data_IF_223950353205
#
_entry.id   IF_223950353205
#
_cell.length_a   1.000
_cell.length_b   1.000
_cell.length_c   1.000
_cell.angle_alpha   90.00
_cell.angle_beta   90.00
_cell.angle_gamma   90.00
#
_symmetry.space_group_name_H-M   'P 1'
#
loop_
_entity.id
_entity.type
_entity.pdbx_description
1 polymer ?
#
# COMPACT_ATOMS: atom_id res chain seq x y z
N UNK A 1 12.72 5.49 -7.72
CA UNK A 1 12.73 4.25 -7.48
C UNK A 1 14.29 4.39 -6.67
N UNK A 2 14.89 2.99 -5.91
CA UNK A 2 16.53 3.26 -5.36
C UNK A 2 16.53 1.61 -5.14
N UNK A 3 15.94 0.78 -5.57
CA UNK A 3 16.21 -0.06 -5.94
C UNK A 3 15.71 -1.20 -6.86
N UNK A 4 16.43 -2.22 -7.72
CA UNK A 4 15.51 -3.03 -8.95
C UNK A 4 16.27 -4.53 -8.85
N UNK A 5 15.50 -5.05 -9.00
CA UNK A 5 15.64 -6.17 -8.86
C UNK A 5 15.76 -7.49 -7.93
N UNK A 6 15.76 -9.16 -7.97
CA UNK A 6 15.74 -9.81 -6.87
C UNK A 6 15.96 -9.75 -5.29
N UNK A 7 15.39 -9.49 -4.37
CA UNK A 7 16.20 -9.39 -2.63
C UNK A 7 17.13 -10.19 -2.38
N UNK A 8 16.72 -11.42 -3.27
CA UNK A 8 18.01 -13.16 -2.51
C UNK A 8 17.43 -13.13 -0.98
N UNK A 9 18.05 -14.63 -1.26
CA UNK A 9 17.75 -15.18 0.31
C UNK A 9 18.14 -14.00 1.63
N UNK A 10 17.00 -14.21 2.52
CA UNK A 10 17.48 -13.03 3.40
C UNK A 10 18.16 -11.41 3.22
N UNK A 11 17.42 -11.48 1.48
CA UNK A 11 17.79 -9.69 1.68
C UNK A 11 18.92 -9.97 1.15
N UNK A 12 19.57 -10.47 0.87
CA UNK A 12 21.24 -10.02 0.59
C UNK A 12 21.58 -8.85 -0.31
N UNK A 13 21.30 -9.34 -1.73
CA UNK A 13 20.90 -8.44 -2.62
C UNK A 13 21.07 -6.82 -2.73
N UNK A 14 19.85 -6.92 -1.58
CA UNK A 14 19.15 -5.13 -1.08
C UNK A 14 20.36 -4.90 -0.06
N UNK A 15 20.97 -5.89 0.70
CA UNK A 15 21.23 -5.58 1.89
C UNK A 15 23.01 -5.23 1.18
N UNK A 16 23.51 -5.82 0.18
CA UNK A 16 24.83 -5.37 -0.51
C UNK A 16 24.58 -4.34 -1.75
N UNK A 17 23.63 -4.10 -1.87
CA UNK A 17 23.68 -2.68 -2.74
C UNK A 17 23.39 -1.51 -1.99
N UNK A 18 22.87 -1.47 -1.11
CA UNK A 18 22.93 -0.55 0.13
C UNK A 18 24.11 -0.29 0.60
N UNK A 19 25.09 -1.36 1.50
CA UNK A 19 25.99 -1.43 2.02
C UNK A 19 27.13 -0.96 1.03
N UNK A 20 27.06 -0.55 -0.17
CA UNK A 20 27.65 -0.37 -1.12
C UNK A 20 28.23 1.09 -1.11
N UNK A 21 26.95 1.61 -0.78
CA UNK A 21 27.56 3.38 -0.49
C UNK A 21 27.95 3.89 0.59
N UNK A 22 28.70 5.04 0.22
CA UNK A 22 29.28 5.15 1.67
C UNK A 22 28.14 6.42 2.40
N UNK A 23 28.52 6.31 3.88
CA UNK A 23 27.33 6.63 4.73
C UNK A 23 26.67 6.24 5.09
N UNK A 24 26.45 4.69 4.89
CA UNK A 24 25.13 3.73 5.20
C UNK A 24 25.50 2.83 6.82
N UNK A 25 25.07 3.50 7.46
CA UNK A 25 24.99 2.32 8.85
C UNK A 25 25.16 0.74 8.19
N UNK A 26 25.47 0.02 8.67
CA UNK A 26 25.45 -1.76 8.56
C UNK A 26 24.00 -1.75 9.33
N UNK A 27 23.33 -3.12 8.78
CA UNK A 27 22.43 -3.40 9.03
C UNK A 27 22.42 -4.39 10.86
N UNK A 28 21.72 -4.32 11.42
CA UNK A 28 21.71 -5.65 13.18
C UNK A 28 21.00 -6.33 12.80
N UNK A 29 22.10 -7.64 13.30
CA UNK A 29 21.68 -9.10 13.15
C UNK A 29 19.89 -9.01 13.80
N UNK A 30 19.10 -9.91 12.73
CA UNK A 30 17.93 -10.13 13.14
C UNK A 30 17.08 -8.98 13.00
N UNK A 31 17.55 -8.03 12.49
CA UNK A 31 16.36 -6.09 12.13
C UNK A 31 15.95 -7.03 10.76
N UNK A 32 15.07 -6.05 10.43
CA UNK A 32 14.12 -6.24 9.04
C UNK A 32 14.67 -4.88 8.14
N UNK A 33 15.06 -5.70 6.95
CA UNK A 33 15.92 -5.44 5.96
C UNK A 33 14.87 -4.22 5.17
N UNK A 34 13.99 -4.50 5.11
CA UNK A 34 13.03 -3.27 4.58
C UNK A 34 12.70 -2.40 5.24
N UNK A 35 13.17 -2.47 6.67
CA UNK A 35 12.65 -1.06 7.62
C UNK A 35 14.38 -0.25 7.62
N UNK A 36 15.08 -0.98 7.69
CA UNK A 36 16.72 -0.83 7.42
C UNK A 36 16.88 -0.06 6.27
N UNK A 37 16.56 -0.55 5.10
CA UNK A 37 16.74 0.60 3.61
C UNK A 37 16.08 1.58 3.83
N UNK A 38 14.71 1.57 4.37
CA UNK A 38 13.85 2.68 4.48
C UNK A 38 14.46 4.17 5.67
N UNK A 39 15.24 3.39 6.49
CA UNK A 39 15.98 4.46 7.39
C UNK A 39 17.07 4.89 6.42
N UNK A 40 17.87 4.23 5.44
CA UNK A 40 18.52 4.75 5.07
C UNK A 40 18.77 6.23 4.16
N UNK A 41 17.36 5.39 3.53
CA UNK A 41 16.86 6.72 2.56
C UNK A 41 15.89 7.75 3.01
N UNK A 42 15.35 7.48 4.26
CA UNK A 42 14.25 8.78 4.91
C UNK A 42 15.25 9.49 6.17
N UNK A 43 16.17 8.59 6.73
CA UNK A 43 16.72 9.75 7.20
C UNK A 43 18.22 10.40 6.81
N UNK A 44 18.66 9.95 5.44
CA UNK A 44 19.48 10.64 4.96
C UNK A 44 20.96 9.74 5.35
N UNK A 45 22.01 8.83 4.64
CA UNK A 45 23.11 8.20 5.17
C UNK A 45 23.75 9.84 5.56
N UNK A 46 24.15 9.50 6.94
CA UNK A 46 25.12 10.48 7.48
C UNK A 46 24.33 12.08 7.27
N UNK A 47 23.79 12.96 8.04
CA UNK A 47 23.44 14.53 7.37
C UNK A 47 25.01 15.33 7.12
N UNK A 48 26.15 14.52 7.36
CA UNK A 48 26.94 15.64 6.74
C UNK A 48 27.67 14.95 5.28
N UNK A 49 27.14 13.70 4.95
CA UNK A 49 26.80 12.81 3.32
C UNK A 49 25.63 12.78 2.79
N UNK A 50 24.74 14.08 2.28
CA UNK A 50 23.62 13.22 1.96
C UNK A 50 23.60 12.86 0.60
N UNK A 51 23.70 11.41 0.69
CA UNK A 51 23.23 11.00 -0.48
C UNK A 51 22.07 10.62 -1.28
N UNK A 52 22.08 11.45 -2.29
CA UNK A 52 20.47 10.77 -3.20
C UNK A 52 20.26 9.63 -3.94
N UNK A 53 20.04 8.53 -2.69
CA UNK A 53 19.94 7.21 -3.25
C UNK A 53 19.14 7.10 -4.80
N UNK A 54 18.03 8.33 -5.30
CA UNK A 54 17.32 8.53 -6.06
C UNK A 54 18.35 8.51 -7.06
N UNK A 55 19.30 9.54 -7.66
CA UNK A 55 20.01 9.87 -8.50
C UNK A 55 21.37 8.80 -8.59
N UNK A 56 21.57 8.34 -7.46
CA UNK A 56 22.78 7.03 -7.61
C UNK A 56 21.73 5.87 -8.27
N UNK A 57 20.76 5.72 -7.72
CA UNK A 57 19.79 4.35 -8.77
C UNK A 57 19.67 4.82 -10.07
N UNK A 58 19.32 6.10 -10.66
CA UNK A 58 19.51 6.67 -12.30
C UNK A 58 20.67 6.46 -13.01
N UNK A 59 21.75 6.02 -12.16
CA UNK A 59 23.37 5.95 -13.18
C UNK A 59 23.51 4.79 -12.70
N UNK A 60 23.11 4.21 -11.80
CA UNK A 60 23.18 2.77 -11.47
C UNK A 60 23.30 1.68 -12.36
N UNK A 61 23.73 0.63 -12.72
CA UNK A 61 23.58 -0.90 -13.58
C UNK A 61 21.96 -1.14 -13.25
N UNK A 62 21.49 -1.11 -11.75
CA UNK A 62 20.08 -1.37 -11.81
C UNK A 62 18.87 -0.61 -12.77
N UNK A 63 19.54 0.46 -12.96
CA UNK A 63 18.15 1.59 -13.78
C UNK A 63 18.15 1.05 -15.78
N UNK A 64 19.54 0.62 -15.45
CA UNK A 64 20.11 -0.16 -16.68
C UNK A 64 18.92 -1.40 -16.86
N UNK A 65 19.49 -2.53 -16.48
CA UNK A 65 18.57 -3.82 -16.30
C UNK A 65 17.03 -3.94 -16.03
N UNK A 66 16.52 -2.16 -15.25
CA UNK A 66 15.05 -2.59 -15.31
C UNK A 66 14.62 -2.02 -16.64
N UNK A 67 15.51 -0.69 -17.17
CA UNK A 67 14.64 -0.42 -18.63
C UNK A 67 14.92 -1.52 -19.48
N UNK A 68 15.76 -2.51 -19.99
CA UNK A 68 16.01 -4.14 -20.44
C UNK A 68 14.57 -4.96 -20.02
N UNK A 69 14.60 -4.84 -19.09
CA UNK A 69 13.64 -5.78 -18.15
C UNK A 69 12.11 -5.16 -18.66
N UNK A 70 11.91 -3.77 -18.47
CA UNK A 70 10.82 -2.95 -19.29
C UNK A 70 10.16 -3.03 -20.77
N UNK A 71 11.66 -3.14 -21.60
CA UNK A 71 11.59 -3.33 -22.92
C UNK A 71 11.40 -4.51 -23.20
N UNK A 72 11.12 -5.78 -22.50
CA UNK A 72 11.01 -7.23 -23.05
C UNK A 72 9.43 -6.76 -23.32
N UNK A 73 9.28 -7.84 -24.53
CA UNK A 73 7.92 -8.36 -25.18
C UNK A 73 6.79 -8.69 -24.17
N UNK A 74 5.73 -7.93 -24.59
CA UNK A 74 4.52 -8.65 -23.56
C UNK A 74 4.36 -7.67 -22.03
N UNK A 75 5.53 -6.83 -21.79
CA UNK A 75 5.86 -5.83 -20.35
C UNK A 75 4.94 -4.13 -20.75
N UNK A 76 5.96 -3.74 -21.48
CA UNK A 76 5.76 -2.48 -22.23
C UNK A 76 5.01 -2.38 -23.43
N UNK A 77 5.67 -3.84 -24.68
CA UNK A 77 5.67 -3.44 -26.00
C UNK A 77 4.10 -4.81 -26.14
N UNK A 78 3.53 -4.71 -27.11
CA UNK A 78 2.45 -5.93 -27.35
C UNK A 78 3.54 -6.90 -27.51
N UNK A 79 3.16 -8.16 -26.95
CA UNK A 79 4.03 -9.87 -27.83
C UNK A 79 2.91 -10.16 -29.05
N UNK A 80 3.29 -10.66 -30.02
CA UNK A 80 2.38 -11.61 -30.59
C UNK A 80 1.42 -12.23 -30.65
N UNK A 81 2.14 -13.35 -28.98
CA UNK A 81 1.97 -14.60 -28.37
C UNK A 81 0.98 -14.12 -27.47
N UNK A 82 1.23 -12.59 -26.59
CA UNK A 82 0.32 -12.54 -25.48
C UNK A 82 -0.28 -11.92 -25.51
N UNK A 83 -1.65 -11.70 -25.30
CA UNK A 83 -3.24 -10.80 -25.44
C UNK A 83 -2.68 -9.57 -24.33
N UNK A 84 -3.47 -8.48 -24.97
CA UNK A 84 -3.25 -7.23 -24.22
C UNK A 84 -3.93 -7.89 -23.11
N UNK A 85 -3.74 -7.45 -21.73
CA UNK A 85 -4.28 -7.22 -20.22
C UNK A 85 -5.14 -6.39 -20.63
N UNK A 86 -6.56 -6.80 -20.61
CA UNK A 86 -7.33 -6.20 -20.85
C UNK A 86 -8.41 -6.28 -19.10
N UNK A 87 -8.93 -5.32 -18.74
CA UNK A 87 -9.31 -5.23 -17.41
C UNK A 87 -10.71 -5.36 -17.60
N UNK A 88 -11.03 -6.36 -17.87
CA UNK A 88 -12.34 -6.86 -17.97
C UNK A 88 -13.45 -6.02 -16.87
N UNK A 89 -12.72 -6.00 -15.47
CA UNK A 89 -13.77 -5.49 -14.84
C UNK A 89 -13.54 -3.94 -13.85
N UNK A 90 -14.05 -3.07 -14.58
CA UNK A 90 -13.50 -1.94 -13.56
C UNK A 90 -13.29 -2.21 -11.74
N UNK A 91 -13.40 -3.06 -11.15
CA UNK A 91 -13.39 -3.37 -9.84
C UNK A 91 -12.96 -4.89 -9.84
N UNK A 92 -11.79 -5.26 -8.63
CA UNK A 92 -11.34 -6.66 -8.46
C UNK A 92 -12.63 -7.64 -8.04
N UNK A 93 -13.62 -6.71 -7.37
CA UNK A 93 -15.01 -7.44 -7.04
C UNK A 93 -16.28 -7.28 -7.19
N UNK A 94 -17.65 -7.65 -7.61
CA UNK A 94 -18.73 -7.23 -7.87
C UNK A 94 -19.56 -6.04 -7.03
N UNK A 95 -20.39 -4.85 -7.04
CA UNK A 95 -21.25 -4.61 -6.29
C UNK A 95 -21.96 -4.79 -5.12
N UNK A 96 -22.51 -6.30 -5.47
CA UNK A 96 -22.69 -6.76 -4.63
C UNK A 96 -21.89 -7.28 -3.36
N UNK A 97 -20.96 -7.80 -3.34
CA UNK A 97 -20.16 -8.20 -2.80
C UNK A 97 -19.39 -7.56 -1.65
N UNK A 98 -19.02 -6.15 -2.60
CA UNK A 98 -18.87 -4.92 -1.76
C UNK A 98 -19.48 -4.23 -0.74
N UNK A 99 -21.15 -4.32 -1.13
CA UNK A 99 -21.70 -3.98 -0.62
C UNK A 99 -22.27 -4.76 0.83
N UNK A 100 -22.64 -6.24 0.78
CA UNK A 100 -22.44 -7.27 1.60
C UNK A 100 -21.33 -7.48 2.80
N UNK A 101 -20.07 -7.25 2.33
CA UNK A 101 -19.10 -6.71 3.47
C UNK A 101 -18.85 -5.45 4.15
N UNK A 102 -19.41 -4.54 3.68
CA UNK A 102 -19.77 -3.44 4.15
C UNK A 102 -20.82 -3.36 5.30
N UNK A 103 -21.84 -3.86 4.46
CA UNK A 103 -22.94 -4.03 6.03
C UNK A 103 -22.82 -5.21 6.88
N UNK A 104 -22.07 -6.36 6.83
CA UNK A 104 -21.45 -6.91 7.86
C UNK A 104 -20.15 -6.29 8.42
N UNK A 105 -19.65 -5.39 7.82
CA UNK A 105 -18.60 -4.79 9.27
C UNK A 105 -19.32 -4.07 9.97
N UNK A 106 -20.18 -3.21 9.25
CA UNK A 106 -21.38 -1.77 9.68
C UNK A 106 -22.15 -3.07 11.37
N UNK A 107 -22.92 -4.13 11.22
CA UNK A 107 -23.63 -4.59 11.47
C UNK A 107 -22.60 -5.14 13.03
N UNK A 108 -21.49 -5.31 12.35
CA UNK A 108 -20.43 -6.41 13.65
C UNK A 108 -20.33 -4.77 14.45
N UNK A 109 -20.00 -3.80 14.25
CA UNK A 109 -19.84 -2.60 14.84
C UNK A 109 -20.74 -2.37 15.89
N UNK A 110 -21.22 -2.34 15.22
CA UNK A 110 -23.21 -1.67 15.76
C UNK A 110 -23.63 -2.50 16.66
N UNK A 111 -23.44 -4.11 16.81
CA UNK A 111 -23.38 -5.12 17.65
C UNK A 111 -22.29 -4.85 19.12
N UNK A 112 -21.27 -4.97 18.38
CA UNK A 112 -19.87 -4.84 18.99
C UNK A 112 -20.14 -3.71 19.96
N UNK A 113 -20.75 -2.21 19.91
CA UNK A 113 -21.04 -1.57 21.10
C UNK A 113 -21.85 -1.64 21.51
N UNK A 114 -23.08 -1.82 20.70
CA UNK A 114 -24.25 -1.87 21.97
C UNK A 114 -24.30 -3.18 22.81
N UNK A 115 -23.39 -4.12 22.33
CA UNK A 115 -23.92 -5.50 23.76
C UNK A 115 -22.46 -5.47 24.10
N UNK A 116 -20.99 -4.93 23.36
CA UNK A 116 -19.76 -5.55 24.46
C UNK A 116 -19.32 -4.01 25.12
N UNK A 117 -19.80 -2.78 24.62
CA UNK A 117 -18.42 -1.77 24.22
C UNK A 117 -18.94 -0.14 25.19
N UNK A 118 -20.28 -0.16 26.04
CA UNK A 118 -20.27 0.89 26.29
C UNK A 118 -21.76 0.96 27.52
N UNK A 119 -21.21 1.55 28.42
CA UNK A 119 -22.47 2.14 29.39
C UNK A 119 -22.90 3.35 28.97
N UNK A 120 -24.00 3.16 28.94
CA UNK A 120 -25.09 4.26 28.08
C UNK A 120 -24.91 5.26 29.52
N UNK A 121 -25.05 5.16 30.68
CA UNK A 121 -25.39 6.15 31.60
C UNK A 121 -24.01 7.27 31.83
N UNK A 122 -23.41 7.10 30.90
CA UNK A 122 -22.00 7.88 30.81
C UNK A 122 -21.91 8.80 29.34
N UNK A 123 -22.31 9.99 29.72
CA UNK A 123 -21.87 11.05 28.25
C UNK A 123 -21.48 10.54 27.79
N UNK A 124 -20.03 10.14 27.51
CA UNK A 124 -19.13 9.49 26.49
C UNK A 124 -19.68 7.98 25.76
N UNK A 125 -20.21 7.18 26.33
CA UNK A 125 -20.88 6.07 25.57
C UNK A 125 -22.21 6.50 25.17
N UNK A 126 -22.98 7.71 25.70
CA UNK A 126 -24.40 7.97 24.49
C UNK A 126 -23.78 8.79 23.64
N UNK A 127 -22.83 9.67 23.82
CA UNK A 127 -22.18 10.40 22.49
C UNK A 127 -21.88 9.47 21.03
N UNK A 128 -20.84 8.51 21.70
CA UNK A 128 -20.54 7.36 20.93
C UNK A 128 -21.37 6.91 20.36
N UNK A 129 -22.48 6.34 20.52
CA UNK A 129 -23.49 5.67 19.96
C UNK A 129 -24.23 6.53 19.19
N UNK A 130 -24.54 7.66 19.53
CA UNK A 130 -25.01 8.97 18.13
C UNK A 130 -24.40 8.80 17.84
N UNK A 131 -22.83 9.61 17.72
CA UNK A 131 -22.15 9.65 16.62
C UNK A 131 -21.82 8.15 15.96
N UNK A 132 -21.84 6.72 15.94
CA UNK A 132 -21.55 5.78 15.36
C UNK A 132 -23.11 5.98 14.67
N UNK A 133 -24.55 6.34 14.91
CA UNK A 133 -25.41 6.45 14.11
C UNK A 133 -25.08 7.23 13.05
N UNK A 134 -24.82 8.19 13.12
CA UNK A 134 -24.67 9.73 12.39
C UNK A 134 -23.56 9.20 11.67
N UNK A 135 -22.45 8.77 11.86
CA UNK A 135 -21.45 8.45 10.63
C UNK A 135 -21.46 6.91 9.60
N UNK A 136 -22.46 6.19 10.72
CA UNK A 136 -23.22 4.99 9.74
C UNK A 136 -23.91 5.69 8.15
N UNK A 137 -24.79 6.47 9.16
CA UNK A 137 -25.95 6.88 7.95
C UNK A 137 -25.45 7.82 7.01
N UNK A 138 -24.48 8.55 7.19
CA UNK A 138 -23.61 9.50 6.19
C UNK A 138 -22.83 8.66 5.18
N UNK A 139 -22.24 7.81 5.88
CA UNK A 139 -21.40 6.39 4.88
C UNK A 139 -22.35 5.96 4.15
N UNK A 140 -23.56 5.16 4.50
CA UNK A 140 -24.17 4.67 3.44
C UNK A 140 -24.96 5.41 2.14
N UNK A 141 -24.84 7.07 2.66
CA UNK A 141 -25.63 7.68 1.71
C UNK A 141 -24.25 8.31 0.72
N UNK A 142 -23.03 8.20 1.04
CA UNK A 142 -22.10 8.26 0.34
C UNK A 142 -21.74 7.24 -0.48
N UNK A 143 -21.96 6.08 -0.22
CA UNK A 143 -21.94 4.91 -0.90
C UNK A 143 -23.05 4.66 -2.27
N UNK A 144 -24.59 4.72 -1.44
CA UNK A 144 -25.47 4.75 -2.47
C UNK A 144 -25.17 5.38 -3.73
N UNK A 145 -24.73 7.06 -3.06
CA UNK A 145 -24.19 8.32 -4.12
C UNK A 145 -23.56 7.29 -5.21
N UNK A 146 -22.52 6.87 -4.55
CA UNK A 146 -21.13 6.33 -5.64
C UNK A 146 -21.66 5.50 -6.72
N UNK A 147 -22.29 4.64 -5.84
CA UNK A 147 -22.99 3.22 -6.98
C UNK A 147 -24.21 3.96 -7.74
N UNK A 148 -25.00 5.08 -7.52
CA UNK A 148 -25.33 5.80 -8.60
C UNK A 148 -24.83 6.25 -9.80
N UNK A 149 -23.82 6.71 -9.42
CA UNK A 149 -23.16 7.75 -10.11
C UNK A 149 -22.13 7.31 -11.19
N UNK A 150 -21.91 5.76 -10.82
CA UNK A 150 -21.12 4.99 -11.08
C UNK A 150 -21.70 4.02 -12.24
N UNK A 151 -23.19 4.02 -12.33
CA UNK A 151 -24.11 2.71 -12.91
C UNK A 151 -24.51 3.89 -14.05
N UNK A 152 -24.69 4.81 -14.30
CA UNK A 152 -25.09 6.07 -15.05
C UNK A 152 -23.93 6.23 -16.42
N UNK A 153 -22.65 5.50 -16.48
CA UNK A 153 -21.24 6.01 -16.90
C UNK A 153 -20.74 4.40 -17.66
#
# INVERSE_FOLDING_TARGET
MVFFGELGEDSKNLINYFAAFPGVSPIKPGYNPATWMLECIAAGADPSQPTDFAECFLVSDQKMLMEEALDQEGVLHPSPQLPELKFINKRASSGWIQFDLLCRRFFRMYFAIIYQGTDYNTYSGANAGIGLIFVSTVFLGIISFKIATLNSA
#
